data_IF_639517984668
#
_entry.id   IF_639517984668
#
_cell.length_a   1.000
_cell.length_b   1.000
_cell.length_c   1.000
_cell.angle_alpha   90.00
_cell.angle_beta   90.00
_cell.angle_gamma   90.00
#
_symmetry.space_group_name_H-M   'P 1'
#
loop_
_entity.id
_entity.type
_entity.pdbx_description
1 polymer ?
#
# COMPACT_ATOMS: atom_id res chain seq x y z
N UNK A 1 -19.02 23.75 1.35
CA UNK A 1 -17.45 23.61 0.84
C UNK A 1 -16.31 23.82 1.44
N UNK A 2 -16.37 24.44 2.86
CA UNK A 2 -14.98 24.17 3.25
C UNK A 2 -14.98 22.00 4.75
N UNK A 3 -16.33 22.42 4.47
CA UNK A 3 -16.57 20.81 4.93
C UNK A 3 -15.56 19.65 4.25
N UNK A 4 -15.76 19.35 2.82
CA UNK A 4 -15.17 18.29 1.73
C UNK A 4 -14.16 18.93 1.79
N UNK A 5 -13.49 19.28 1.52
CA UNK A 5 -11.92 20.17 1.87
C UNK A 5 -11.06 19.87 3.02
N UNK A 6 -12.02 19.86 4.32
CA UNK A 6 -11.65 19.57 5.85
C UNK A 6 -11.39 17.49 5.39
N UNK A 7 -12.49 17.23 5.53
CA UNK A 7 -12.72 15.33 4.91
C UNK A 7 -11.33 14.94 4.23
N UNK A 8 -11.41 15.68 3.18
CA UNK A 8 -9.80 15.58 2.38
C UNK A 8 -8.74 15.38 3.18
N UNK A 9 -8.60 17.13 3.27
CA UNK A 9 -7.32 16.87 4.50
C UNK A 9 -7.20 15.99 5.42
N UNK A 10 -8.28 15.46 6.20
CA UNK A 10 -8.19 14.29 7.46
C UNK A 10 -7.92 12.87 6.81
N UNK A 11 -8.37 12.64 5.74
CA UNK A 11 -7.79 11.73 4.89
C UNK A 11 -6.79 10.77 4.51
N UNK A 12 -6.48 12.41 4.01
CA UNK A 12 -4.65 12.26 3.65
C UNK A 12 -4.33 11.73 4.80
N UNK A 13 -4.18 12.77 6.14
CA UNK A 13 -3.47 12.37 7.03
C UNK A 13 -3.27 11.11 7.55
N UNK A 14 -4.47 10.45 7.97
CA UNK A 14 -4.73 9.33 8.14
C UNK A 14 -3.74 7.90 7.64
N UNK A 15 -3.86 8.16 6.09
CA UNK A 15 -3.38 7.75 4.77
C UNK A 15 -2.03 7.57 5.28
N UNK A 16 -1.18 8.92 5.57
CA UNK A 16 0.12 8.78 5.71
C UNK A 16 0.57 8.64 6.90
N UNK A 17 0.02 8.38 8.19
CA UNK A 17 0.16 7.87 9.35
C UNK A 17 0.28 6.12 9.20
N UNK A 18 -0.93 5.56 8.57
CA UNK A 18 -0.91 4.11 8.14
C UNK A 18 0.29 3.90 7.31
N UNK A 19 0.47 4.87 6.13
CA UNK A 19 1.70 4.35 5.17
C UNK A 19 3.30 4.07 5.85
N UNK A 20 3.09 5.25 6.81
CA UNK A 20 4.35 5.18 7.46
C UNK A 20 4.43 4.25 8.17
N UNK A 21 3.23 3.99 8.71
CA UNK A 21 3.75 2.27 10.21
C UNK A 21 3.81 1.22 9.30
N UNK A 22 2.90 1.01 8.16
CA UNK A 22 2.94 -0.10 7.26
C UNK A 22 4.40 -0.30 6.22
N UNK A 23 5.16 1.10 6.19
CA UNK A 23 6.60 1.24 5.29
C UNK A 23 7.61 0.39 6.37
N UNK A 24 7.50 1.04 7.88
CA UNK A 24 7.96 0.60 8.68
C UNK A 24 8.21 -0.81 9.43
N UNK A 25 6.75 -1.17 8.96
CA UNK A 25 6.43 -2.57 9.42
C UNK A 25 6.90 -3.54 8.19
N UNK A 26 6.87 -3.41 6.80
CA UNK A 26 7.44 -3.77 5.73
C UNK A 26 9.42 -3.83 6.26
N UNK A 27 9.70 -2.85 6.31
CA UNK A 27 11.28 -2.68 6.32
C UNK A 27 11.93 -3.59 7.68
N UNK A 28 10.69 -3.54 8.35
CA UNK A 28 11.63 -3.99 9.86
C UNK A 28 11.91 -5.90 8.74
N UNK A 29 10.57 -6.56 8.83
CA UNK A 29 10.81 -7.66 7.92
C UNK A 29 11.93 -7.65 7.42
N UNK A 30 11.53 -6.79 6.28
CA UNK A 30 12.55 -7.28 5.60
C UNK A 30 14.33 -7.32 5.52
N UNK A 31 14.73 -6.19 6.78
CA UNK A 31 15.74 -5.96 7.27
C UNK A 31 16.23 -7.17 8.16
N UNK A 32 14.63 -7.82 9.13
CA UNK A 32 15.26 -9.26 9.80
C UNK A 32 15.60 -10.62 9.25
N UNK A 33 14.85 -10.31 7.79
CA UNK A 33 14.92 -11.55 6.79
C UNK A 33 16.13 -11.36 6.54
N UNK A 34 16.78 -10.41 5.70
CA UNK A 34 18.28 -9.87 5.38
C UNK A 34 19.20 -9.85 6.35
N UNK A 35 18.91 -10.03 8.10
CA UNK A 35 20.17 -9.92 8.81
C UNK A 35 20.02 -11.73 9.75
N UNK A 36 19.13 -12.23 9.50
CA UNK A 36 18.98 -13.35 9.83
C UNK A 36 19.48 -14.70 9.05
N UNK A 37 19.66 -14.64 7.68
CA UNK A 37 20.30 -15.37 6.79
C UNK A 37 20.01 -16.39 6.52
N UNK A 38 19.37 -17.16 7.29
CA UNK A 38 19.27 -18.47 7.39
C UNK A 38 17.97 -19.09 8.09
N UNK A 39 16.76 -18.30 8.42
CA UNK A 39 15.69 -18.52 8.79
C UNK A 39 14.76 -18.17 8.37
N UNK A 40 14.12 -18.94 7.10
CA UNK A 40 12.83 -18.73 6.48
C UNK A 40 12.33 -19.19 4.81
N UNK A 41 13.93 -19.44 4.24
CA UNK A 41 13.38 -19.22 3.09
C UNK A 41 14.46 -20.22 1.70
N UNK A 42 14.27 -21.18 1.49
CA UNK A 42 15.10 -21.27 -0.06
C UNK A 42 14.84 -20.09 -0.87
N UNK A 43 16.09 -19.17 -1.73
CA UNK A 43 16.02 -18.20 -2.63
C UNK A 43 14.99 -17.88 -3.20
N UNK A 44 14.64 -16.78 -4.24
CA UNK A 44 13.97 -16.76 -4.87
C UNK A 44 14.19 -17.74 -6.28
N UNK A 45 14.02 -18.95 -5.87
CA UNK A 45 14.12 -20.39 -6.51
C UNK A 45 13.42 -20.68 -7.60
N UNK A 46 11.70 -20.26 -7.33
CA UNK A 46 11.18 -20.46 -8.42
C UNK A 46 10.13 -19.16 -8.69
N UNK A 47 9.82 -19.02 -9.67
CA UNK A 47 8.94 -18.05 -10.31
C UNK A 47 7.48 -18.03 -9.40
N UNK A 48 7.13 -18.06 -8.42
CA UNK A 48 6.03 -18.31 -7.53
C UNK A 48 6.41 -17.19 -6.53
N UNK A 49 7.69 -18.04 -5.95
CA UNK A 49 8.19 -16.96 -4.57
C UNK A 49 8.39 -15.48 -5.60
N UNK A 50 9.30 -15.32 -6.50
CA UNK A 50 9.31 -14.31 -7.03
C UNK A 50 8.43 -12.93 -7.55
N UNK A 51 7.46 -13.49 -7.86
CA UNK A 51 6.32 -13.54 -7.97
C UNK A 51 5.56 -12.90 -6.74
N UNK A 52 5.29 -13.93 -5.80
CA UNK A 52 4.66 -13.48 -4.26
C UNK A 52 5.64 -12.20 -3.65
N UNK A 53 6.45 -12.50 -3.58
CA UNK A 53 7.86 -11.29 -3.15
C UNK A 53 7.57 -9.26 -3.86
N UNK A 54 7.00 -10.17 -5.28
CA UNK A 54 7.10 -8.52 -6.32
C UNK A 54 5.87 -8.09 -5.73
N UNK A 55 4.71 -9.41 -5.31
CA UNK A 55 2.78 -7.90 -5.01
C UNK A 55 2.98 -7.64 -3.88
N UNK A 56 3.99 -8.38 -2.75
CA UNK A 56 4.54 -8.33 -1.33
C UNK A 56 5.32 -9.16 -0.81
N UNK A 57 6.34 -7.64 -0.29
CA UNK A 57 5.98 -6.63 0.05
C UNK A 57 6.53 -5.60 -0.90
N UNK A 58 7.32 -5.71 -2.22
CA UNK A 58 8.00 -4.77 -3.16
C UNK A 58 7.04 -3.75 -3.57
N UNK A 59 6.40 -4.36 -4.68
CA UNK A 59 4.77 -3.30 -5.27
C UNK A 59 4.41 -2.37 -3.35
N UNK A 60 3.78 -2.93 -3.05
CA UNK A 60 2.55 -2.07 -1.86
C UNK A 60 4.07 -0.86 -0.92
N UNK A 61 5.49 -1.13 -0.96
CA UNK A 61 6.27 -0.62 -0.49
C UNK A 61 6.63 0.29 -1.25
N UNK A 62 6.85 0.11 -2.48
CA UNK A 62 7.29 1.35 -3.60
C UNK A 62 5.87 2.08 -3.68
N UNK A 63 4.64 1.70 -3.66
CA UNK A 63 3.54 2.49 -3.88
C UNK A 63 3.78 3.29 -2.55
N UNK A 64 3.48 2.86 -1.85
CA UNK A 64 3.57 3.60 -0.10
C UNK A 64 4.54 5.17 0.12
N UNK A 65 5.69 4.83 -0.22
CA UNK A 65 6.60 5.85 -0.20
C UNK A 65 6.36 6.79 -1.91
N UNK A 66 5.77 6.39 -2.90
CA UNK A 66 5.38 7.43 -3.92
C UNK A 66 4.76 7.96 -3.30
N UNK A 67 3.43 7.37 -2.54
CA UNK A 67 1.86 8.06 -2.46
C UNK A 67 1.94 9.07 -1.38
N UNK A 68 3.27 9.25 -0.70
CA UNK A 68 3.38 10.83 0.13
C UNK A 68 3.82 11.58 -0.43
N UNK A 69 4.33 11.57 -1.47
CA UNK A 69 4.53 12.63 -2.44
C UNK A 69 3.25 12.74 -3.52
N UNK A 70 3.08 11.42 -4.51
CA UNK A 70 2.15 11.16 -5.44
C UNK A 70 0.62 10.86 -4.79
N UNK A 71 0.11 11.31 -3.87
CA UNK A 71 -1.09 10.44 -4.03
C UNK A 71 -1.61 9.34 -4.54
N UNK A 72 -2.32 10.10 -5.76
CA UNK A 72 -2.54 8.87 -7.17
C UNK A 72 -2.00 7.69 -7.22
N UNK A 73 -0.45 8.33 -7.50
CA UNK A 73 0.25 7.28 -8.29
C UNK A 73 0.52 5.96 -7.65
N UNK A 74 1.17 5.97 -5.87
CA UNK A 74 1.61 5.91 -5.16
C UNK A 74 0.46 5.00 -4.85
N UNK A 75 -0.50 5.31 -4.41
CA UNK A 75 -1.89 4.76 -4.12
C UNK A 75 -2.43 3.96 -4.99
N UNK A 76 -2.04 4.05 -6.70
CA UNK A 76 -2.37 2.55 -7.64
C UNK A 76 -1.46 2.16 -7.29
N UNK A 77 -0.38 1.96 -7.73
CA UNK A 77 0.63 1.13 -7.15
C UNK A 77 0.79 0.10 -6.03
N UNK A 78 0.08 0.94 -4.71
CA UNK A 78 0.15 -0.13 -3.44
C UNK A 78 -1.28 -0.67 -3.69
N UNK A 79 -2.58 -0.66 -3.77
CA UNK A 79 -3.38 -0.91 -4.12
C UNK A 79 -3.31 -2.35 -4.97
N UNK A 80 -2.77 -1.81 -6.24
CA UNK A 80 -2.89 -2.90 -7.35
C UNK A 80 -1.38 -4.48 -7.11
N UNK A 81 -0.73 -3.77 -5.56
CA UNK A 81 0.10 -4.64 -5.13
C UNK A 81 -0.65 -5.42 -4.58
N UNK A 82 -1.58 -5.17 -3.64
CA UNK A 82 -2.35 -5.97 -2.69
C UNK A 82 -3.45 -6.66 -3.61
N UNK A 83 -4.19 -6.08 -4.80
CA UNK A 83 -5.09 -6.87 -5.36
C UNK A 83 -4.14 -7.93 -6.63
N UNK A 84 -3.23 -7.67 -7.18
CA UNK A 84 -2.26 -8.93 -7.70
C UNK A 84 -2.20 -9.54 -6.45
N UNK A 85 -1.31 -9.38 -5.49
CA UNK A 85 -1.19 -10.68 -4.46
C UNK A 85 -2.38 -11.55 -4.66
N UNK A 86 -3.49 -10.82 -4.06
CA UNK A 86 -4.91 -11.47 -4.16
C UNK A 86 -5.13 -11.89 -5.09
N UNK A 87 -4.95 -12.23 -6.18
CA UNK A 87 -4.87 -13.02 -7.96
C UNK A 87 -4.07 -13.85 -7.62
N UNK A 88 -2.73 -13.96 -7.43
CA UNK A 88 -1.53 -14.99 -7.09
C UNK A 88 -1.98 -15.64 -5.70
N UNK A 89 -2.34 -15.05 -4.71
CA UNK A 89 -2.64 -16.12 -3.01
C UNK A 89 -4.09 -15.99 -2.82
N UNK A 90 -4.68 -16.12 -3.54
CA UNK A 90 -6.73 -16.59 -2.77
C UNK A 90 -7.00 -16.92 -1.73
N UNK A 91 -5.63 -17.43 -0.86
CA UNK A 91 -5.79 -17.76 0.23
C UNK A 91 -5.82 -16.62 1.51
N UNK A 92 -4.64 -15.95 1.37
CA UNK A 92 -4.48 -14.75 1.75
C UNK A 92 -5.51 -13.63 1.86
N UNK A 93 -6.43 -13.97 1.22
CA UNK A 93 -8.09 -13.02 1.36
C UNK A 93 -8.78 -13.47 2.29
N UNK A 94 -8.68 -14.54 2.71
CA UNK A 94 -9.65 -15.17 3.13
C UNK A 94 -8.89 -14.28 4.56
N UNK A 95 -7.74 -13.97 5.04
CA UNK A 95 -7.18 -13.71 6.09
C UNK A 95 -7.49 -12.07 6.06
N UNK A 96 -8.24 -11.11 6.82
CA UNK A 96 -8.89 -10.30 7.68
C UNK A 96 -7.39 -9.26 8.08
N UNK A 97 -6.41 -9.72 8.42
CA UNK A 97 -5.13 -9.51 8.79
C UNK A 97 -4.62 -8.80 7.28
N UNK A 98 -4.43 -9.28 6.91
CA UNK A 98 -3.57 -9.30 5.23
C UNK A 98 -4.59 -7.50 4.48
N UNK A 99 -5.80 -8.12 4.53
CA UNK A 99 -6.75 -6.56 3.96
C UNK A 99 -6.38 -5.83 4.76
N UNK A 100 -6.00 -5.48 6.17
CA UNK A 100 -5.73 -3.99 6.38
C UNK A 100 -4.53 -3.20 5.75
N UNK A 101 -3.42 -4.37 5.34
CA UNK A 101 -2.14 -3.48 4.66
C UNK A 101 -2.84 -3.26 3.38
N UNK A 102 -4.30 -3.09 2.89
CA UNK A 102 -4.34 -2.52 1.69
C UNK A 102 -5.15 -1.13 1.74
N UNK A 103 -5.73 -0.96 2.60
CA UNK A 103 -5.73 0.61 3.31
C UNK A 103 -5.14 1.64 3.21
N UNK A 104 -4.05 2.01 3.69
CA UNK A 104 -3.31 3.51 3.21
C UNK A 104 -3.32 3.91 1.84
N UNK A 105 -3.17 2.57 0.24
CA UNK A 105 -3.47 2.57 -0.37
C UNK A 105 -4.96 3.12 -1.42
N UNK A 106 -5.44 2.71 -0.86
CA UNK A 106 -6.86 3.04 -1.03
C UNK A 106 -7.76 4.15 -0.43
N UNK A 107 -7.45 4.50 0.61
CA UNK A 107 -7.32 5.78 1.03
C UNK A 107 -7.15 6.66 0.69
N UNK A 108 -5.55 7.08 -0.23
CA UNK A 108 -4.55 7.71 -0.95
C UNK A 108 -5.42 8.12 -2.56
N UNK A 109 -5.86 7.12 -2.66
CA UNK A 109 -7.06 6.63 -4.03
C UNK A 109 -8.09 7.70 -3.42
N UNK A 110 -8.76 7.41 -2.64
CA UNK A 110 -10.16 8.14 -1.87
C UNK A 110 -9.63 9.84 -2.37
N UNK A 111 -8.76 9.85 -1.33
CA UNK A 111 -8.31 11.10 -1.12
C UNK A 111 -8.15 12.23 -2.67
N UNK A 112 -7.74 11.61 -3.26
CA UNK A 112 -7.55 12.46 -4.78
C UNK A 112 -8.64 12.41 -5.34
N UNK A 113 -9.60 11.13 -5.39
CA UNK A 113 -10.72 11.13 -6.27
C UNK A 113 -11.72 11.97 -5.22
N UNK A 114 -11.40 12.59 -3.91
CA UNK A 114 -12.71 13.83 -3.60
C UNK A 114 -11.66 14.95 -3.60
N UNK A 115 -10.60 15.14 -3.73
CA UNK A 115 -9.41 16.42 -4.03
C UNK A 115 -9.82 17.05 -5.36
N UNK A 116 -9.75 16.54 -6.18
CA UNK A 116 -10.15 16.54 -8.11
C UNK A 116 -11.96 16.87 -7.70
N UNK A 117 -12.95 16.29 -7.46
CA UNK A 117 -14.51 16.89 -7.09
C UNK A 117 -14.57 18.17 -6.74
N UNK A 118 -13.66 18.55 -5.45
CA UNK A 118 -13.54 19.66 -5.12
C UNK A 118 -13.08 21.04 -5.91
N UNK A 119 -11.86 20.61 -7.23
CA UNK A 119 -11.52 21.80 -7.97
C UNK A 119 -12.41 22.02 -8.83
N UNK A 120 -13.28 21.45 -9.73
CA UNK A 120 -14.46 21.09 -10.69
C UNK A 120 -15.86 21.50 -9.89
N UNK A 121 -15.87 21.97 -9.03
CA UNK A 121 -16.90 22.52 -8.29
C UNK A 121 -16.90 24.36 -8.38
N UNK A 122 -15.93 24.48 -8.65
CA UNK A 122 -15.28 26.27 -9.04
C UNK A 122 -15.12 26.90 -9.92
N UNK A 123 -15.28 26.28 -11.09
CA UNK A 123 -15.33 26.26 -12.46
C UNK A 123 -16.75 26.14 -13.31
#
# INVERSE_FOLDING_TARGET
MATKQQATGVILWIARILAILEIGFILFFLLADLLNGDSGGEGLDSLSEFIDFAFFPVMPLIGLLLALKWPALGGMISTLGFVGLSVVRPDLISDPTIMVLAIPGILFLVAWILGKRSLKSVI
#
